data_IF_300586740726
#
_entry.id   IF_300586740726
#
_cell.length_a   1.000
_cell.length_b   1.000
_cell.length_c   1.000
_cell.angle_alpha   90.00
_cell.angle_beta   90.00
_cell.angle_gamma   90.00
#
_symmetry.space_group_name_H-M   'P 1'
#
loop_
_entity.id
_entity.type
_entity.pdbx_description
1 polymer ?
#
# COMPACT_ATOMS: atom_id res chain seq x y z
N UNK A 1 3.57 8.00 0.76
CA UNK A 1 4.05 9.31 -0.05
C UNK A 1 3.13 9.19 -1.49
N UNK A 2 3.05 8.56 -2.08
CA UNK A 2 2.38 8.54 -3.53
C UNK A 2 1.35 9.06 -3.28
N UNK A 3 0.48 8.79 -2.50
CA UNK A 3 -0.58 9.84 -2.84
C UNK A 3 -0.52 10.95 -2.49
N UNK A 4 0.53 11.96 -1.21
CA UNK A 4 0.62 13.16 -1.16
C UNK A 4 0.95 13.59 -2.74
N UNK A 5 1.98 12.83 -3.24
CA UNK A 5 2.45 13.68 -4.36
C UNK A 5 1.44 13.76 -5.70
N UNK A 6 0.27 13.15 -5.38
CA UNK A 6 -0.83 13.38 -6.48
C UNK A 6 -1.81 14.72 -5.58
N UNK A 7 -1.83 14.50 -4.61
CA UNK A 7 -2.67 15.85 -3.75
C UNK A 7 -1.94 17.49 -3.74
N UNK A 8 -0.52 17.17 -4.05
CA UNK A 8 0.26 18.44 -3.77
C UNK A 8 0.98 18.75 -5.29
N UNK A 9 0.61 18.11 -6.24
CA UNK A 9 0.95 18.41 -7.83
C UNK A 9 2.50 18.27 -7.70
N UNK A 10 3.10 17.36 -6.73
CA UNK A 10 4.74 16.83 -6.92
C UNK A 10 4.77 15.45 -8.05
N UNK A 11 6.07 15.30 -8.17
CA UNK A 11 6.32 13.98 -8.75
C UNK A 11 6.41 12.82 -8.53
N UNK A 12 5.88 11.72 -8.77
CA UNK A 12 6.15 10.73 -8.00
C UNK A 12 7.34 10.06 -8.22
N UNK A 13 8.14 10.02 -7.44
CA UNK A 13 9.07 9.61 -7.16
C UNK A 13 9.69 7.90 -7.52
N UNK A 14 10.33 7.29 -8.39
CA UNK A 14 10.45 5.59 -8.00
C UNK A 14 11.79 5.85 -8.33
N UNK A 15 12.51 4.87 -6.72
CA UNK A 15 13.10 4.73 -6.92
C UNK A 15 14.29 3.22 -7.45
N UNK A 16 15.07 3.72 -8.38
CA UNK A 16 16.33 2.70 -9.40
C UNK A 16 14.87 2.37 -10.08
N UNK A 17 14.09 2.88 -10.84
CA UNK A 17 12.80 2.96 -11.90
C UNK A 17 11.22 1.60 -10.97
N UNK A 18 11.27 1.89 -9.88
CA UNK A 18 10.24 1.14 -8.95
C UNK A 18 9.82 -0.06 -9.45
N UNK A 19 10.96 -0.90 -10.03
CA UNK A 19 10.60 -1.95 -10.47
C UNK A 19 10.66 -3.31 -9.31
N UNK A 20 10.96 -2.83 -8.32
CA UNK A 20 11.35 -3.85 -7.01
C UNK A 20 10.07 -4.04 -6.77
N UNK A 21 9.50 -5.15 -6.54
CA UNK A 21 7.90 -5.89 -5.90
C UNK A 21 7.96 -5.82 -4.41
N UNK A 22 6.08 -5.64 -3.80
CA UNK A 22 5.60 -6.43 -3.30
C UNK A 22 4.54 -6.56 -3.17
N UNK A 23 3.90 -7.21 -1.79
CA UNK A 23 2.66 -7.57 -1.82
C UNK A 23 1.82 -7.15 -0.63
N UNK A 24 1.04 -5.84 -1.02
CA UNK A 24 -0.18 -4.94 -0.54
C UNK A 24 -0.86 -6.16 0.42
N UNK A 25 -1.72 -5.46 1.13
CA UNK A 25 -2.55 -6.08 2.10
C UNK A 25 -3.43 -5.30 2.39
N UNK A 26 -4.77 -5.20 2.37
CA UNK A 26 -5.83 -4.33 2.71
C UNK A 26 -5.96 -4.34 4.57
N UNK A 27 -6.21 -3.30 5.37
CA UNK A 27 -5.76 -3.18 6.77
C UNK A 27 -6.94 -3.82 6.95
N UNK A 28 -7.98 -4.32 6.59
CA UNK A 28 -9.33 -4.98 6.85
C UNK A 28 -8.64 -6.39 6.63
N UNK A 29 -7.80 -6.53 5.94
CA UNK A 29 -7.54 -8.21 6.35
C UNK A 29 -6.88 -8.69 7.13
N UNK A 30 -5.50 -7.60 7.22
CA UNK A 30 -4.89 -7.72 8.31
C UNK A 30 -4.98 -7.66 9.33
N UNK A 31 -6.10 -6.69 9.85
CA UNK A 31 -6.73 -6.59 11.04
C UNK A 31 -7.42 -7.90 11.65
N UNK A 32 -8.29 -8.74 11.01
CA UNK A 32 -8.83 -9.90 10.83
C UNK A 32 -8.00 -10.79 11.16
N UNK A 33 -6.85 -10.95 10.59
CA UNK A 33 -5.37 -12.07 11.23
C UNK A 33 -5.52 -11.66 12.38
N UNK A 34 -5.44 -10.57 12.42
CA UNK A 34 -4.80 -10.10 14.28
C UNK A 34 -5.72 -9.92 15.17
N UNK A 35 -6.69 -10.30 14.59
CA UNK A 35 -8.01 -10.41 15.89
C UNK A 35 -7.92 -12.08 16.01
N UNK A 36 -7.95 -12.78 15.49
CA UNK A 36 -7.82 -14.47 15.31
C UNK A 36 -6.69 -14.49 16.37
N UNK A 37 -5.39 -14.17 16.08
CA UNK A 37 -4.13 -15.17 16.33
C UNK A 37 -4.77 -14.16 18.56
N UNK A 38 -5.22 -13.06 18.59
CA UNK A 38 -5.69 -12.36 20.21
C UNK A 38 -6.27 -13.70 20.41
N UNK A 39 -7.82 -13.67 19.57
CA UNK A 39 -8.72 -14.76 20.32
C UNK A 39 -7.82 -16.13 20.69
N UNK A 40 -6.95 -16.70 19.25
CA UNK A 40 -6.00 -17.55 20.20
C UNK A 40 -6.80 -19.11 20.21
N UNK A 41 -7.75 -19.07 19.37
CA UNK A 41 -8.51 -20.63 19.65
C UNK A 41 -7.50 -21.80 19.96
N UNK A 42 -7.87 -22.63 20.78
CA UNK A 42 -7.04 -24.14 21.30
C UNK A 42 -5.66 -23.89 21.24
N UNK A 43 -5.15 -22.54 21.63
CA UNK A 43 -3.67 -22.16 22.09
C UNK A 43 -2.52 -22.50 21.15
N UNK A 44 -3.28 -21.87 19.68
CA UNK A 44 -2.74 -22.82 18.30
C UNK A 44 -1.61 -21.57 17.85
N UNK A 45 -1.48 -20.19 18.68
CA UNK A 45 -1.15 -19.12 18.21
C UNK A 45 0.78 -19.07 19.13
N UNK A 46 0.75 -19.89 20.02
CA UNK A 46 1.95 -20.15 20.77
C UNK A 46 3.05 -20.26 20.69
N UNK A 47 4.04 -19.76 20.72
CA UNK A 47 5.17 -19.37 19.73
C UNK A 47 5.37 -20.09 18.38
N UNK A 48 4.58 -19.42 17.73
CA UNK A 48 4.26 -19.20 16.31
C UNK A 48 4.91 -18.08 15.82
N UNK A 49 5.32 -17.93 14.73
CA UNK A 49 5.76 -16.94 13.59
C UNK A 49 4.59 -17.10 12.66
N UNK A 50 3.80 -16.20 12.15
CA UNK A 50 2.40 -15.80 11.42
C UNK A 50 2.70 -14.85 10.51
N UNK A 51 3.45 -15.45 8.98
CA UNK A 51 2.90 -13.93 8.28
C UNK A 51 1.64 -13.19 7.93
N UNK A 52 1.24 -12.31 8.12
CA UNK A 52 0.04 -11.64 7.55
C UNK A 52 0.53 -10.71 6.17
N UNK A 53 0.05 -11.13 5.23
CA UNK A 53 0.06 -10.27 3.91
C UNK A 53 -1.12 -11.37 2.64
N UNK A 54 -1.18 -10.71 1.82
CA UNK A 54 -1.96 -11.08 0.66
C UNK A 54 -0.80 -11.19 -0.67
N UNK A 55 -0.23 -12.32 -0.59
CA UNK A 55 0.53 -13.28 -1.70
C UNK A 55 0.04 -12.35 -3.31
N UNK A 56 -1.39 -12.79 -3.55
CA UNK A 56 -1.78 -12.53 -4.65
C UNK A 56 -1.93 -10.93 -4.94
N UNK A 57 -1.73 -10.19 -4.46
CA UNK A 57 -1.75 -9.14 -4.37
C UNK A 57 -0.25 -8.18 -4.44
N UNK A 58 -0.08 -8.86 -5.66
CA UNK A 58 1.76 -8.40 -5.46
C UNK A 58 1.90 -7.55 -6.85
N UNK A 59 2.30 -6.93 -6.71
CA UNK A 59 2.81 -5.38 -7.59
C UNK A 59 3.81 -4.76 -7.67
N UNK A 60 4.52 -4.17 -8.33
CA UNK A 60 5.86 -3.31 -8.63
C UNK A 60 5.18 -1.76 -8.05
N UNK A 61 6.64 -1.08 -7.70
CA UNK A 61 6.44 0.57 -7.22
C UNK A 61 5.53 1.30 -8.32
N UNK A 62 6.12 1.00 -9.79
CA UNK A 62 5.95 1.41 -10.69
C UNK A 62 4.21 1.17 -11.01
N UNK A 63 3.57 0.15 -10.84
CA UNK A 63 2.36 -0.79 -11.35
C UNK A 63 1.73 0.12 -10.03
N UNK A 64 2.18 0.32 -8.87
CA UNK A 64 1.44 0.91 -7.74
C UNK A 64 0.91 1.84 -8.18
N UNK A 65 1.91 2.97 -8.44
CA UNK A 65 1.60 4.24 -9.03
C UNK A 65 0.33 4.71 -10.23
N UNK A 66 1.09 3.82 -11.08
CA UNK A 66 0.31 3.93 -12.28
C UNK A 66 -1.25 3.44 -11.83
N UNK A 67 -1.46 2.46 -10.89
CA UNK A 67 -3.07 2.27 -10.79
C UNK A 67 -3.62 3.53 -9.50
N UNK A 68 -2.68 3.81 -8.99
CA UNK A 68 -2.95 4.38 -8.16
C UNK A 68 -3.09 6.39 -9.06
N UNK A 69 -2.45 6.77 -9.66
CA UNK A 69 -3.07 7.54 -10.83
C UNK A 69 -4.34 7.27 -11.58
N UNK A 70 -4.67 6.00 -11.96
CA UNK A 70 -5.98 6.07 -12.70
C UNK A 70 -6.78 5.84 -11.82
N UNK A 71 -7.22 5.48 -10.65
CA UNK A 71 -7.75 5.69 -9.83
C UNK A 71 -8.24 7.40 -9.15
N UNK A 72 -6.87 8.02 -8.91
CA UNK A 72 -7.13 9.56 -8.80
C UNK A 72 -7.88 10.29 -9.85
N UNK A 73 -7.22 10.03 -11.44
CA UNK A 73 -7.88 10.76 -12.49
C UNK A 73 -9.41 10.17 -12.75
N UNK A 74 -9.98 9.59 -12.16
CA UNK A 74 -11.32 8.47 -12.73
C UNK A 74 -12.41 9.53 -11.23
N UNK A 75 -11.09 10.13 -10.28
CA UNK A 75 -12.05 10.37 -8.67
C UNK A 75 -12.85 11.24 -8.77
N UNK A 76 -14.04 11.55 -8.42
CA UNK A 76 -14.87 12.67 -7.85
C UNK A 76 -14.30 13.90 -7.50
N UNK A 77 -13.18 14.08 -6.55
CA UNK A 77 -12.71 14.87 -6.35
C UNK A 77 -11.21 15.35 -7.01
N UNK A 78 -10.98 14.93 -8.20
CA UNK A 78 -9.93 14.94 -8.63
C UNK A 78 -9.80 16.65 -9.32
N UNK A 79 -10.72 17.25 -9.81
CA UNK A 79 -10.87 18.66 -10.05
C UNK A 79 -10.02 19.76 -8.70
N UNK A 80 -10.41 19.15 -7.67
CA UNK A 80 -9.86 19.89 -6.64
C UNK A 80 -7.93 19.51 -6.39
N UNK A 81 -7.06 19.13 -7.06
CA UNK A 81 -6.16 18.91 -7.29
C UNK A 81 -5.05 19.43 -8.12
N UNK A 82 -4.26 19.64 -8.42
CA UNK A 82 -3.06 19.49 -9.23
C UNK A 82 -3.52 18.77 -10.78
N UNK A 83 -2.85 19.26 -11.62
CA UNK A 83 -2.17 18.18 -12.35
C UNK A 83 -1.16 17.49 -11.88
N UNK A 84 -1.12 16.13 -12.81
CA UNK A 84 -0.26 15.10 -12.57
C UNK A 84 0.91 15.52 -13.54
N UNK A 85 2.00 15.81 -12.19
CA UNK A 85 3.41 15.95 -12.14
C UNK A 85 4.14 15.48 -13.13
N UNK A 86 3.48 13.87 -13.40
CA UNK A 86 4.68 12.96 -13.85
C UNK A 86 5.22 11.84 -12.87
N UNK A 87 5.75 11.20 -13.50
CA UNK A 87 6.83 10.11 -12.67
C UNK A 87 8.72 10.53 -13.12
N UNK A 88 9.10 10.28 -11.86
CA UNK A 88 10.80 10.58 -12.05
C UNK A 88 11.44 9.39 -11.26
N UNK A 89 12.05 9.07 -12.37
CA UNK A 89 12.91 8.01 -11.61
C UNK A 89 14.08 8.53 -10.74
N UNK A 90 14.51 8.27 -9.51
CA UNK A 90 15.58 8.88 -8.52
C UNK A 90 16.32 7.39 -8.30
N UNK A 91 17.64 7.95 -8.48
CA UNK A 91 18.53 6.44 -7.96
C UNK A 91 18.61 6.47 -5.84
N UNK A 92 18.62 4.81 -6.01
CA UNK A 92 18.72 4.91 -4.44
C UNK A 92 19.49 5.77 -3.50
N UNK A 93 20.84 6.08 -3.95
CA UNK A 93 21.73 6.62 -2.86
C UNK A 93 21.05 8.11 -2.97
N UNK A 94 20.92 8.53 -3.87
CA UNK A 94 19.94 9.85 -3.74
C UNK A 94 18.81 9.79 -2.51
N UNK A 95 18.42 8.95 -2.60
CA UNK A 95 16.61 9.25 -1.87
C UNK A 95 16.54 8.42 -0.37
N UNK A 96 18.04 7.61 -0.46
CA UNK A 96 17.67 6.75 0.72
C UNK A 96 19.54 6.81 1.24
N UNK A 97 20.36 7.40 0.91
CA UNK A 97 21.79 7.59 0.96
C UNK A 97 22.83 6.59 0.48
N UNK A 98 24.31 6.85 1.01
CA UNK A 98 25.20 5.39 0.57
C UNK A 98 24.68 4.30 1.36
N UNK A 99 24.78 2.97 1.25
CA UNK A 99 24.34 1.94 1.28
C UNK A 99 23.36 1.46 1.84
N UNK A 100 22.20 2.01 0.86
CA UNK A 100 21.10 1.31 0.74
C UNK A 100 20.87 0.05 0.05
N UNK A 101 20.30 -1.18 0.64
CA UNK A 101 20.11 -1.95 0.01
C UNK A 101 18.80 -2.45 -0.65
N UNK A 102 17.86 -2.40 -1.22
CA UNK A 102 16.59 -3.15 -1.24
C UNK A 102 16.16 -4.72 -1.43
N UNK A 103 15.43 -5.27 -0.99
CA UNK A 103 14.76 -6.33 -1.72
C UNK A 103 13.65 -6.05 -2.95
N UNK A 104 14.67 -6.81 -3.93
CA UNK A 104 14.21 -7.10 -4.94
C UNK A 104 12.69 -7.86 -5.12
N UNK A 105 12.14 -8.53 -4.33
CA UNK A 105 11.05 -9.23 -4.31
C UNK A 105 10.45 -9.68 -2.46
N UNK A 106 9.11 -8.90 -2.81
CA UNK A 106 8.75 -9.84 -0.75
C UNK A 106 7.74 -10.46 -1.07
N UNK A 107 7.29 -11.99 -1.24
CA UNK A 107 6.13 -12.37 -1.25
C UNK A 107 5.90 -13.40 0.41
N UNK A 108 4.97 -13.59 1.06
CA UNK A 108 4.56 -13.67 2.16
C UNK A 108 4.44 -15.33 1.64
N UNK A 109 4.77 -16.36 2.18
CA UNK A 109 4.37 -17.74 2.72
C UNK A 109 3.20 -17.35 4.04
N UNK A 110 1.82 -17.34 3.41
CA UNK A 110 0.39 -17.68 4.35
C UNK A 110 -0.19 -18.97 5.30
N UNK A 111 0.70 -20.14 5.08
CA UNK A 111 0.53 -21.28 5.60
C UNK A 111 0.36 -21.46 7.00
N UNK A 112 1.01 -20.84 7.76
CA UNK A 112 0.90 -20.74 8.78
C UNK A 112 -0.35 -20.15 9.22
N UNK A 113 -1.04 -19.09 8.96
CA UNK A 113 -1.68 -17.93 8.84
C UNK A 113 -3.19 -18.95 8.78
N UNK A 114 -3.60 -19.72 7.37
CA UNK A 114 -4.61 -20.60 7.05
C UNK A 114 -4.57 -21.89 7.95
N UNK A 115 -3.37 -22.42 8.58
CA UNK A 115 -3.25 -23.73 8.77
C UNK A 115 -3.74 -23.61 10.43
N UNK A 116 -2.97 -22.12 11.31
CA UNK A 116 -3.34 -22.11 12.61
C UNK A 116 -5.05 -21.24 13.02
N UNK A 117 -4.93 -20.18 12.06
CA UNK A 117 -6.07 -19.26 12.27
C UNK A 117 -7.19 -19.34 10.89
N UNK A 118 -6.89 -20.14 10.38
CA UNK A 118 -8.02 -20.33 9.35
C UNK A 118 -8.22 -18.91 8.17
N UNK A 119 -7.63 -18.53 8.09
CA UNK A 119 -7.58 -17.14 7.45
C UNK A 119 -6.30 -16.98 6.07
N UNK A 120 -7.36 -16.39 5.06
CA UNK A 120 -6.95 -15.79 3.77
C UNK A 120 -7.43 -14.82 3.80
N UNK A 121 -6.22 -13.60 2.89
CA UNK A 121 -6.71 -12.03 2.91
C UNK A 121 -7.72 -12.67 1.53
N UNK A 122 -8.56 -11.86 1.58
CA UNK A 122 -9.95 -11.05 0.47
C UNK A 122 -9.78 -9.99 -0.40
N UNK A 123 -9.14 -9.06 -0.11
CA UNK A 123 -9.59 -7.53 -0.38
C UNK A 123 -8.53 -7.92 -1.70
N UNK A 124 -8.90 -7.32 -2.96
CA UNK A 124 -7.86 -7.01 -3.97
C UNK A 124 -7.26 -5.58 -3.55
N UNK A 125 -5.95 -5.51 -4.47
CA UNK A 125 -5.29 -4.49 -4.46
C UNK A 125 -5.58 -3.10 -4.83
N UNK A 126 -6.57 -3.31 -6.03
CA UNK A 126 -7.39 -2.25 -6.62
C UNK A 126 -8.23 -1.32 -5.61
N UNK A 127 -9.03 -2.21 -5.02
CA UNK A 127 -10.16 -2.05 -3.79
C UNK A 127 -9.21 -1.74 -2.92
N UNK A 128 -8.63 -2.08 -2.25
CA UNK A 128 -7.31 -1.22 -1.84
C UNK A 128 -7.11 -0.27 -1.77
N UNK A 129 -6.26 0.08 -2.66
CA UNK A 129 -5.86 1.38 -3.31
C UNK A 129 -7.44 2.36 -3.28
N UNK A 130 -8.23 1.98 -4.04
CA UNK A 130 -9.77 3.23 -3.71
C UNK A 130 -10.09 3.47 -2.51
N UNK A 131 -10.13 2.34 -1.72
CA UNK A 131 -10.54 2.96 -0.22
C UNK A 131 -9.34 3.85 0.61
N UNK A 132 -8.39 3.65 0.10
CA UNK A 132 -7.46 4.63 0.78
C UNK A 132 -7.43 5.55 0.35
N UNK A 133 -7.33 6.04 -1.35
CA UNK A 133 -7.31 6.78 -1.73
C UNK A 133 -8.17 8.06 -1.51
N UNK A 134 -9.69 7.20 -1.92
CA UNK A 134 -10.96 8.48 -1.37
C UNK A 134 -10.83 8.92 0.55
N UNK A 135 -10.18 7.82 1.20
CA UNK A 135 -9.48 8.25 2.26
C UNK A 135 -9.27 9.77 2.48
N UNK A 136 -7.92 9.83 1.53
CA UNK A 136 -7.22 10.80 1.95
C UNK A 136 -7.49 11.95 0.94
N UNK A 137 -7.86 11.96 0.04
CA UNK A 137 -8.62 12.88 -0.55
C UNK A 137 -9.50 13.64 0.20
N UNK A 138 -10.52 13.24 0.89
CA UNK A 138 -11.53 13.95 1.54
C UNK A 138 -10.86 14.28 2.86
N UNK A 139 -9.49 13.73 3.12
CA UNK A 139 -8.78 14.17 4.64
C UNK A 139 -8.34 15.75 4.03
N UNK A 140 -7.65 15.54 2.89
CA UNK A 140 -6.89 16.81 2.52
C UNK A 140 -7.89 17.83 2.41
N UNK A 141 -9.28 17.39 1.58
CA UNK A 141 -9.94 18.54 1.47
C UNK A 141 -10.44 19.58 2.73
N UNK A 142 -10.88 18.47 3.66
CA UNK A 142 -10.85 19.36 4.70
C UNK A 142 -10.11 20.25 5.60
N UNK A 143 -8.75 20.00 5.69
CA UNK A 143 -7.93 20.59 5.50
C UNK A 143 -7.42 21.68 4.90
N UNK A 144 -7.41 21.72 3.58
CA UNK A 144 -8.05 22.82 2.65
C UNK A 144 -9.19 23.67 3.02
N UNK A 145 -10.12 23.54 3.34
CA UNK A 145 -11.44 24.01 4.10
C UNK A 145 -10.69 25.10 4.97
N UNK A 146 -10.74 24.49 6.02
CA UNK A 146 -9.89 25.19 7.40
C UNK A 146 -8.87 25.67 7.39
N UNK A 147 -8.09 25.76 6.02
CA UNK A 147 -7.16 26.82 6.13
C UNK A 147 -7.64 28.01 5.31
N UNK A 148 -9.03 28.31 4.97
CA UNK A 148 -9.48 29.11 4.25
C UNK A 148 -10.20 30.04 5.47
#
# INVERSE_FOLDING_TARGET
QLILHLVEGTPIRLVDGGAQKRCFTDVADGIEALARIIENRDDKCNGQIINIGNPDNEASIRQLGEELLRQFEAHPLRSNFPPFAGFRDVESQSFYGTGYQDVTHRKPSIDNARRLIDWTPTIELSETIGKTLDFFLREAMLEIADKR
#
